data_IF_570070632687
#
_entry.id   IF_570070632687
#
_cell.length_a   1.000
_cell.length_b   1.000
_cell.length_c   1.000
_cell.angle_alpha   90.00
_cell.angle_beta   90.00
_cell.angle_gamma   90.00
#
_symmetry.space_group_name_H-M   'P 1'
#
loop_
_entity.id
_entity.type
_entity.pdbx_description
1 polymer ?
#
# COMPACT_ATOMS: atom_id res chain seq x y z
N UNK A 1 -39.51 -52.47 -18.47
CA UNK A 1 -38.90 -53.50 -18.08
C UNK A 1 -37.57 -53.44 -18.48
N UNK A 2 -36.73 -53.27 -17.30
CA UNK A 2 -35.32 -53.74 -16.89
C UNK A 2 -34.11 -53.81 -18.10
N UNK A 3 -33.35 -53.79 -18.14
CA UNK A 3 -32.16 -53.11 -16.64
C UNK A 3 -31.49 -52.17 -17.05
N UNK A 4 -30.99 -50.90 -16.04
CA UNK A 4 -29.49 -50.03 -15.95
C UNK A 4 -28.61 -50.79 -15.40
N UNK A 5 -27.70 -51.35 -15.71
CA UNK A 5 -26.32 -51.00 -14.32
C UNK A 5 -25.73 -50.46 -14.34
N UNK A 6 -25.77 -49.82 -13.27
CA UNK A 6 -24.74 -48.98 -12.25
C UNK A 6 -23.13 -48.94 -12.73
N UNK A 7 -22.45 -48.93 -12.73
CA UNK A 7 -21.03 -48.63 -12.21
C UNK A 7 -20.49 -47.90 -11.41
N UNK A 8 -20.30 -47.75 -10.41
CA UNK A 8 -19.75 -47.55 -9.65
C UNK A 8 -18.17 -47.75 -9.39
N UNK A 9 -17.49 -46.84 -9.75
CA UNK A 9 -15.84 -47.17 -9.36
C UNK A 9 -15.74 -46.22 -7.82
N UNK A 10 -15.03 -47.35 -7.07
CA UNK A 10 -14.75 -46.63 -5.85
C UNK A 10 -13.39 -46.59 -6.15
N UNK A 11 -12.61 -45.66 -5.72
CA UNK A 11 -10.96 -45.46 -5.72
C UNK A 11 -10.79 -44.83 -4.37
N UNK A 12 -10.58 -45.31 -3.83
CA UNK A 12 -9.97 -45.66 -2.14
C UNK A 12 -7.58 -45.03 -2.82
N UNK A 13 -7.96 -44.38 -2.03
CA UNK A 13 -6.71 -43.95 -1.01
C UNK A 13 -5.08 -44.47 -1.30
N UNK A 14 -4.25 -44.16 -1.65
CA UNK A 14 -3.16 -44.46 -0.83
C UNK A 14 -2.00 -43.40 -1.38
N UNK A 15 -1.24 -43.91 -0.49
CA UNK A 15 0.30 -43.36 -0.25
C UNK A 15 0.59 -41.79 -0.80
N UNK A 16 1.08 -41.04 0.90
CA UNK A 16 1.87 -39.88 1.42
C UNK A 16 3.51 -40.53 1.09
N UNK A 17 4.29 -39.70 0.49
CA UNK A 17 5.58 -40.02 -0.12
C UNK A 17 6.21 -38.40 0.33
N UNK A 18 6.66 -38.73 1.71
CA UNK A 18 7.36 -37.41 2.04
C UNK A 18 8.55 -38.12 1.71
N UNK A 19 9.36 -36.91 0.77
CA UNK A 19 10.91 -36.74 0.55
C UNK A 19 11.72 -35.63 1.46
N UNK A 20 12.15 -36.29 2.69
CA UNK A 20 13.28 -35.47 3.46
C UNK A 20 14.30 -35.67 2.24
N UNK A 21 14.95 -34.24 2.26
CA UNK A 21 16.59 -33.86 1.76
C UNK A 21 17.09 -33.19 3.00
N UNK A 22 18.43 -33.79 3.23
CA UNK A 22 19.09 -33.76 4.73
C UNK A 22 20.49 -33.31 3.78
N UNK A 23 21.20 -32.28 4.11
CA UNK A 23 22.69 -31.94 4.24
C UNK A 23 23.38 -31.65 3.25
N UNK A 24 23.98 -30.04 3.47
CA UNK A 24 24.51 -29.53 2.72
C UNK A 24 25.40 -28.15 3.64
N UNK A 25 26.11 -28.73 4.35
CA UNK A 25 27.16 -27.80 5.97
C UNK A 25 27.83 -27.20 4.94
N UNK A 26 27.78 -25.94 4.30
CA UNK A 26 28.74 -25.63 4.00
C UNK A 26 29.96 -24.24 5.13
N UNK A 27 30.58 -24.78 5.27
CA UNK A 27 31.51 -24.62 6.74
C UNK A 27 32.48 -22.81 5.31
N UNK A 28 31.87 -21.50 5.42
CA UNK A 28 33.36 -21.04 4.76
C UNK A 28 33.98 -20.00 5.96
N UNK A 29 34.70 -20.26 6.17
CA UNK A 29 36.31 -19.50 6.67
C UNK A 29 36.51 -17.95 6.73
N UNK A 30 36.77 -17.42 8.00
CA UNK A 30 36.88 -16.21 8.45
C UNK A 30 37.87 -15.22 7.85
N UNK A 31 38.42 -14.29 7.86
CA UNK A 31 39.11 -13.50 7.84
C UNK A 31 39.14 -12.12 8.45
N UNK A 32 39.87 -12.62 9.99
CA UNK A 32 40.38 -11.38 10.49
C UNK A 32 41.33 -10.07 9.83
N UNK A 33 40.60 -9.05 9.60
CA UNK A 33 41.28 -7.77 9.27
C UNK A 33 41.24 -6.87 10.58
N UNK A 34 42.45 -6.85 11.30
CA UNK A 34 43.33 -5.74 12.23
C UNK A 34 43.91 -5.27 11.76
N UNK A 35 43.60 -3.87 11.53
CA UNK A 35 45.06 -2.67 11.75
C UNK A 35 44.70 -1.21 11.77
N UNK A 36 45.10 -0.38 12.52
CA UNK A 36 45.62 1.07 12.13
C UNK A 36 45.04 1.83 13.22
N UNK A 37 45.28 2.15 14.25
CA UNK A 37 46.12 3.01 14.86
C UNK A 37 46.20 4.44 14.50
N UNK A 38 45.90 5.63 15.45
CA UNK A 38 46.09 7.07 14.75
C UNK A 38 45.76 7.68 16.31
N UNK A 39 46.73 7.27 17.19
CA UNK A 39 46.35 8.50 18.28
C UNK A 39 47.26 9.54 17.60
N UNK A 40 46.73 10.98 18.30
CA UNK A 40 47.37 12.03 18.51
C UNK A 40 46.54 13.36 18.82
N UNK A 41 47.20 13.71 20.07
CA UNK A 41 46.87 15.24 19.86
C UNK A 41 45.47 16.37 20.56
N UNK A 42 45.51 16.15 21.96
CA UNK A 42 45.37 17.23 22.63
C UNK A 42 45.69 18.85 21.59
N UNK A 43 44.69 19.58 22.30
CA UNK A 43 44.88 20.96 22.01
C UNK A 43 43.65 21.26 23.35
N UNK A 44 44.36 22.16 24.92
CA UNK A 44 43.80 22.82 25.59
C UNK A 44 43.88 24.22 25.18
N UNK A 45 42.64 24.79 24.84
CA UNK A 45 42.66 26.50 25.69
C UNK A 45 41.36 26.45 26.04
N UNK A 46 41.66 27.15 27.30
CA UNK A 46 41.06 27.99 28.26
C UNK A 46 40.58 29.40 28.00
N UNK A 47 39.56 29.97 27.93
CA UNK A 47 39.62 31.61 27.31
C UNK A 47 38.43 32.05 28.27
N UNK A 48 38.14 32.70 29.14
CA UNK A 48 37.65 33.24 30.26
C UNK A 48 37.57 34.64 29.78
N UNK A 49 37.02 35.45 29.10
CA UNK A 49 37.06 37.10 29.02
C UNK A 49 35.48 37.89 28.74
N UNK A 50 34.61 37.84 30.03
CA UNK A 50 33.96 39.00 29.71
C UNK A 50 34.08 40.21 29.84
N UNK A 51 33.00 41.59 29.00
CA UNK A 51 33.10 42.43 29.49
C UNK A 51 32.05 43.15 28.39
N UNK A 52 31.28 43.75 28.16
CA UNK A 52 30.08 44.53 28.16
C UNK A 52 30.97 45.73 27.68
N UNK A 53 29.96 46.54 26.50
CA UNK A 53 29.42 47.97 26.32
C UNK A 53 28.02 48.29 25.68
N UNK A 54 27.66 48.93 25.89
CA UNK A 54 26.51 49.34 25.01
C UNK A 54 26.68 50.57 24.24
N UNK A 55 25.81 50.89 23.53
CA UNK A 55 25.37 52.34 23.14
C UNK A 55 24.17 52.10 22.02
N UNK A 56 23.13 52.14 22.12
CA UNK A 56 22.14 52.67 21.44
C UNK A 56 22.30 53.74 20.67
N UNK A 57 21.69 53.91 19.41
CA UNK A 57 20.76 54.90 18.50
C UNK A 57 20.53 54.62 17.15
N UNK A 58 19.22 55.04 17.32
CA UNK A 58 18.03 55.01 16.19
C UNK A 58 17.34 56.22 16.41
N UNK A 59 17.13 57.21 15.36
CA UNK A 59 16.26 56.61 13.79
C UNK A 59 16.24 57.92 13.23
N UNK A 60 15.76 57.20 11.43
CA UNK A 60 14.63 57.64 10.50
C UNK A 60 15.13 57.38 9.10
N UNK A 61 13.55 57.30 9.02
CA UNK A 61 12.64 57.29 7.79
C UNK A 61 13.26 58.20 6.44
N UNK A 62 13.08 57.26 5.22
CA UNK A 62 12.35 57.88 4.04
C UNK A 62 12.89 59.22 3.06
N UNK A 63 12.70 58.83 1.68
CA UNK A 63 11.91 59.02 0.71
C UNK A 63 12.57 59.64 -0.59
N UNK A 64 12.52 59.02 -1.59
CA UNK A 64 12.06 59.09 -3.49
C UNK A 64 13.61 59.51 -4.00
N UNK A 65 13.55 58.82 -5.40
CA UNK A 65 13.76 59.21 -6.38
C UNK A 65 13.30 58.21 -7.63
N UNK A 66 12.32 58.44 -8.47
CA UNK A 66 11.88 58.07 -9.48
C UNK A 66 13.17 58.32 -10.91
N UNK A 67 12.75 56.75 -11.67
CA UNK A 67 13.34 56.87 -13.04
C UNK A 67 12.25 56.10 -13.91
N UNK A 68 11.54 56.47 -14.46
CA UNK A 68 11.05 55.63 -15.68
C UNK A 68 11.84 55.46 -16.78
N UNK A 69 11.94 53.98 -16.82
CA UNK A 69 12.83 53.32 -18.40
C UNK A 69 12.03 52.25 -19.03
N UNK A 70 11.29 52.92 -20.25
CA UNK A 70 10.75 51.81 -20.98
C UNK A 70 11.48 51.42 -22.52
N UNK A 71 11.91 50.14 -22.39
CA UNK A 71 12.12 49.65 -23.53
C UNK A 71 11.66 48.15 -24.05
N UNK A 72 11.32 48.86 -25.13
CA UNK A 72 10.32 47.70 -25.33
C UNK A 72 11.70 46.52 -26.89
N UNK A 73 11.59 45.72 -26.09
CA UNK A 73 12.55 44.54 -27.44
C UNK A 73 11.96 43.13 -27.65
N UNK A 74 11.21 43.35 -28.77
CA UNK A 74 10.74 42.26 -29.60
C UNK A 74 11.98 40.96 -29.49
N UNK A 75 11.15 40.06 -29.04
CA UNK A 75 11.54 38.88 -29.52
C UNK A 75 10.48 37.70 -30.17
N UNK A 76 11.46 37.36 -31.48
CA UNK A 76 11.01 36.46 -32.39
C UNK A 76 10.81 34.70 -31.95
N UNK A 77 9.50 34.35 -32.37
CA UNK A 77 9.35 32.75 -32.16
C UNK A 77 9.72 31.82 -31.52
N UNK A 78 9.08 31.22 -31.04
CA UNK A 78 9.08 29.44 -31.48
C UNK A 78 7.54 29.18 -30.44
N UNK A 79 6.63 29.50 -31.72
CA UNK A 79 5.47 28.37 -31.86
C UNK A 79 5.53 27.46 -32.03
N UNK A 80 5.74 26.28 -30.90
CA UNK A 80 5.71 24.94 -30.86
C UNK A 80 4.00 25.08 -31.06
N UNK A 81 3.45 24.52 -31.89
CA UNK A 81 2.15 24.24 -32.39
C UNK A 81 2.09 22.74 -31.58
N UNK A 82 1.81 22.80 -30.33
CA UNK A 82 0.92 21.49 -29.84
C UNK A 82 -0.23 21.28 -31.02
N UNK A 83 0.24 20.33 -31.83
CA UNK A 83 -1.07 19.90 -32.34
C UNK A 83 -2.05 19.14 -31.74
N UNK A 84 -3.24 19.69 -30.85
CA UNK A 84 -4.11 18.77 -30.00
C UNK A 84 -5.04 18.10 -31.51
N UNK A 85 -4.41 16.92 -31.37
CA UNK A 85 -4.79 16.06 -31.88
C UNK A 85 -6.03 15.36 -31.39
N UNK A 86 -7.47 16.38 -31.65
CA UNK A 86 -8.45 15.93 -31.26
C UNK A 86 -8.97 14.56 -31.99
N UNK A 87 -8.39 13.57 -31.22
CA UNK A 87 -9.29 12.53 -31.79
C UNK A 87 -9.73 11.46 -30.14
N UNK A 88 -10.29 10.58 -30.46
CA UNK A 88 -11.04 9.81 -29.16
C UNK A 88 -9.63 9.41 -28.00
N UNK A 89 -9.36 10.16 -27.08
CA UNK A 89 -8.91 9.24 -25.47
C UNK A 89 -7.62 8.69 -25.68
N UNK A 90 -6.79 9.19 -26.79
CA UNK A 90 -5.32 8.66 -26.83
C UNK A 90 -3.94 9.24 -25.78
N UNK A 91 -4.30 9.61 -24.27
CA UNK A 91 -3.30 10.61 -23.62
C UNK A 91 -2.18 9.69 -23.84
N UNK A 92 -1.02 10.06 -24.01
CA UNK A 92 0.50 9.76 -24.40
C UNK A 92 1.00 9.01 -22.59
N UNK A 93 0.21 8.64 -21.59
CA UNK A 93 0.94 8.44 -20.83
C UNK A 93 0.17 7.34 -19.61
N UNK A 94 0.97 6.51 -19.30
CA UNK A 94 0.74 5.26 -18.84
C UNK A 94 0.07 5.75 -17.62
N UNK A 95 -1.27 4.93 -16.79
CA UNK A 95 -1.72 5.22 -15.84
C UNK A 95 -1.39 4.32 -14.60
N UNK A 96 -0.96 4.57 -13.48
CA UNK A 96 -1.11 3.40 -12.56
C UNK A 96 -2.13 3.94 -11.24
N UNK A 97 -2.49 2.90 -10.51
CA UNK A 97 -2.61 3.37 -9.10
C UNK A 97 -2.61 1.84 -8.35
N UNK A 98 -3.54 2.17 -7.37
CA UNK A 98 -3.72 0.54 -6.19
C UNK A 98 -5.18 0.00 -6.12
N UNK A 99 -5.66 -0.99 -6.31
CA UNK A 99 -6.54 -1.84 -5.96
C UNK A 99 -7.27 -2.75 -5.07
N UNK A 100 -7.71 -2.70 -3.82
CA UNK A 100 -7.88 -3.35 -3.13
C UNK A 100 -9.39 -3.81 -3.31
N UNK A 101 -9.49 -5.62 -3.05
CA UNK A 101 -10.30 -6.11 -3.39
C UNK A 101 -10.88 -7.09 -2.26
N UNK A 102 -11.33 -7.00 -1.42
CA UNK A 102 -11.96 -8.10 -0.47
C UNK A 102 -13.27 -8.58 -0.33
N UNK A 103 -13.20 -9.85 -0.34
CA UNK A 103 -14.43 -10.48 0.01
C UNK A 103 -14.19 -11.47 1.43
N UNK A 104 -15.63 -11.22 2.22
CA UNK A 104 -15.51 -11.59 3.65
C UNK A 104 -14.10 -11.54 4.54
N UNK A 105 -13.32 -10.45 4.03
CA UNK A 105 -12.28 -9.63 5.18
C UNK A 105 -11.11 -10.71 3.63
N UNK A 106 -11.01 -11.84 3.05
CA UNK A 106 -10.63 -12.34 2.32
C UNK A 106 -10.24 -11.12 1.18
N UNK A 107 -8.33 -10.95 1.62
CA UNK A 107 -7.86 -10.20 0.00
C UNK A 107 -7.80 -10.75 -1.49
N UNK A 108 -8.20 -10.54 -2.76
CA UNK A 108 -7.93 -10.78 -4.04
C UNK A 108 -6.04 -10.85 -3.64
N UNK A 109 -5.69 -11.69 -4.26
CA UNK A 109 -4.03 -11.51 -4.74
C UNK A 109 -3.97 -11.46 -6.08
N UNK A 110 -3.53 -10.05 -6.59
CA UNK A 110 -3.45 -9.78 -7.70
C UNK A 110 -2.32 -9.84 -8.35
N UNK A 111 -1.59 -10.62 -7.46
CA UNK A 111 -0.11 -11.12 -7.91
C UNK A 111 0.42 -12.64 -8.66
N UNK A 112 -1.22 -13.37 -9.44
CA UNK A 112 -1.07 -14.01 -10.09
C UNK A 112 -1.23 -13.79 -11.28
N UNK A 113 -0.64 -14.54 -12.36
CA UNK A 113 -0.49 -14.19 -13.77
C UNK A 113 -1.76 -14.43 -13.98
N UNK A 114 -3.15 -14.40 -14.06
CA UNK A 114 -4.58 -14.79 -14.42
C UNK A 114 -4.34 -12.64 -14.54
N UNK A 115 -3.92 -12.23 -13.78
CA UNK A 115 -3.90 -10.80 -14.16
C UNK A 115 -3.42 -9.78 -14.64
N UNK A 116 -2.21 -10.77 -15.46
CA UNK A 116 -1.27 -9.93 -16.02
C UNK A 116 -1.13 -9.39 -17.30
N UNK A 117 -0.99 -8.83 -18.07
CA UNK A 117 -1.33 -8.24 -19.44
C UNK A 117 -0.94 -9.23 -20.20
N UNK A 118 0.09 -9.27 -19.79
CA UNK A 118 1.32 -10.46 -20.43
C UNK A 118 0.51 -11.96 -20.88
N UNK A 119 -0.04 -12.61 -19.88
CA UNK A 119 -0.33 -13.75 -19.92
C UNK A 119 -2.09 -13.73 -20.09
N UNK A 120 -2.26 -12.70 -20.78
CA UNK A 120 -4.32 -12.73 -21.05
C UNK A 120 -4.59 -11.42 -21.88
N UNK A 121 -3.38 -10.85 -22.88
CA UNK A 121 -3.64 -9.74 -23.90
C UNK A 121 -3.86 -10.55 -25.34
N UNK A 122 -3.35 -11.99 -25.58
CA UNK A 122 -3.69 -12.95 -26.27
C UNK A 122 -5.04 -12.95 -26.52
N UNK A 123 -5.56 -13.31 -25.71
CA UNK A 123 -6.96 -13.62 -25.23
C UNK A 123 -8.22 -12.56 -25.15
N UNK A 124 -7.56 -11.28 -24.19
CA UNK A 124 -8.29 -10.19 -23.86
C UNK A 124 -7.74 -8.95 -24.40
N UNK A 125 -7.55 -8.83 -25.92
CA UNK A 125 -6.88 -7.46 -26.18
C UNK A 125 -7.24 -6.18 -25.32
N UNK A 126 -8.64 -5.94 -25.40
CA UNK A 126 -8.78 -5.20 -24.13
C UNK A 126 -8.46 -5.13 -22.87
N UNK A 127 -7.65 -5.70 -21.84
CA UNK A 127 -7.27 -5.36 -20.85
C UNK A 127 -6.14 -4.96 -20.64
N UNK A 128 -5.67 -4.51 -22.15
CA UNK A 128 -4.53 -3.23 -22.00
C UNK A 128 -4.98 -1.85 -20.93
N UNK A 129 -6.25 -2.01 -21.52
CA UNK A 129 -7.06 -0.72 -20.92
C UNK A 129 -7.47 -0.69 -19.01
N UNK A 130 -6.83 -2.20 -18.68
CA UNK A 130 -6.45 -2.08 -16.78
C UNK A 130 -6.20 -3.45 -16.68
N UNK A 131 -4.77 -3.28 -16.00
CA UNK A 131 -4.51 -4.83 -16.05
C UNK A 131 -3.21 -4.46 -14.55
N UNK A 132 -2.86 -5.79 -14.43
CA UNK A 132 -1.58 -5.80 -13.49
C UNK A 132 -0.46 -6.26 -14.34
N UNK A 133 0.67 -6.21 -13.80
CA UNK A 133 2.12 -6.80 -14.32
C UNK A 133 2.50 -7.74 -13.20
N UNK A 134 3.95 -8.40 -13.83
CA UNK A 134 4.20 -9.33 -12.82
C UNK A 134 4.84 -8.36 -11.61
N UNK A 135 5.36 -8.90 -10.74
CA UNK A 135 6.08 -8.44 -9.23
C UNK A 135 7.31 -7.78 -9.74
N UNK A 136 7.97 -7.75 -10.69
CA UNK A 136 8.88 -7.59 -11.12
C UNK A 136 9.25 -6.22 -11.77
N UNK A 137 8.01 -5.33 -12.19
CA UNK A 137 7.59 -4.64 -13.12
C UNK A 137 6.50 -3.53 -11.86
N UNK A 138 5.90 -3.77 -11.40
CA UNK A 138 4.89 -2.64 -10.05
C UNK A 138 4.71 -3.77 -8.92
N UNK A 139 4.53 -2.67 -7.69
CA UNK A 139 3.93 -3.79 -6.75
C UNK A 139 2.89 -4.47 -6.65
N UNK A 140 2.28 -4.99 -5.81
CA UNK A 140 1.02 -6.19 -5.54
C UNK A 140 0.10 -5.19 -5.37
N UNK A 141 -1.33 -5.02 -6.50
CA UNK A 141 -2.59 -4.29 -5.92
C UNK A 141 -2.47 -3.37 -7.03
N UNK A 142 -0.78 -3.07 -7.77
CA UNK A 142 -0.72 -2.07 -8.46
C UNK A 142 -1.59 -1.97 -10.10
N UNK A 143 -2.38 -1.54 -10.00
CA UNK A 143 -3.13 -1.57 -11.37
C UNK A 143 -1.95 -0.32 -12.64
N UNK A 144 -1.99 -1.13 -13.95
CA UNK A 144 -1.98 0.16 -15.17
C UNK A 144 -3.06 0.01 -15.78
N UNK A 145 -2.81 0.95 -16.74
CA UNK A 145 -3.96 1.24 -17.79
C UNK A 145 -3.08 2.06 -18.89
N UNK A 146 -2.67 1.37 -20.13
CA UNK A 146 -2.77 2.00 -21.51
C UNK A 146 -3.63 2.27 -22.23
N UNK A 147 -3.59 3.38 -23.06
CA UNK A 147 -4.11 3.59 -24.37
C UNK A 147 -5.45 4.19 -24.50
N UNK A 148 -6.35 3.98 -22.91
CA UNK A 148 -7.63 4.56 -23.31
C UNK A 148 -8.40 4.61 -21.64
N UNK A 149 -8.89 5.74 -21.17
CA UNK A 149 -9.86 6.09 -20.01
C UNK A 149 -11.22 4.99 -19.70
N UNK A 150 -11.14 4.29 -19.19
CA UNK A 150 -12.70 3.42 -18.74
C UNK A 150 -13.36 3.73 -17.75
N UNK A 151 -14.47 3.69 -17.44
CA UNK A 151 -14.86 3.41 -16.27
C UNK A 151 -14.62 2.04 -15.41
N UNK A 152 -14.74 2.86 -13.84
CA UNK A 152 -14.41 1.78 -13.10
C UNK A 152 -14.97 0.45 -13.22
N UNK A 153 -16.36 0.38 -13.74
CA UNK A 153 -17.30 -0.93 -14.26
C UNK A 153 -16.81 -1.17 -15.19
N UNK A 154 -16.14 -0.88 -15.86
CA UNK A 154 -14.95 -1.69 -17.30
C UNK A 154 -14.15 -2.04 -17.16
N UNK A 155 -13.19 -1.35 -16.12
CA UNK A 155 -12.08 -1.96 -15.64
C UNK A 155 -12.43 -2.95 -14.45
N UNK A 156 -13.40 -3.23 -13.86
CA UNK A 156 -13.81 -4.45 -12.94
C UNK A 156 -13.97 -5.68 -14.25
N UNK A 157 -14.96 -5.26 -14.76
CA UNK A 157 -14.90 -6.01 -15.72
C UNK A 157 -13.80 -7.16 -16.53
N UNK A 158 -12.85 -6.30 -16.84
CA UNK A 158 -11.62 -6.91 -17.62
C UNK A 158 -10.59 -7.70 -17.24
N UNK A 159 -10.78 -8.18 -15.21
CA UNK A 159 -9.83 -9.03 -14.75
C UNK A 159 -10.81 -10.01 -14.72
N UNK A 160 -9.88 -10.99 -14.90
CA UNK A 160 -10.88 -12.35 -14.92
C UNK A 160 -10.93 -12.80 -13.69
N UNK A 161 -12.02 -13.70 -13.86
CA UNK A 161 -12.96 -14.05 -12.14
C UNK A 161 -13.94 -13.04 -11.76
N UNK A 162 -13.27 -11.50 -12.15
CA UNK A 162 -14.30 -10.67 -11.22
C UNK A 162 -15.15 -9.91 -12.35
N UNK A 163 -16.55 -9.91 -11.86
CA UNK A 163 -17.40 -9.33 -12.65
C UNK A 163 -18.08 -7.79 -11.99
N UNK A 164 -18.61 -6.78 -12.53
CA UNK A 164 -19.29 -5.98 -11.84
C UNK A 164 -20.67 -5.28 -12.96
N UNK A 165 -21.91 -5.71 -12.05
CA UNK A 165 -22.96 -5.11 -12.45
C UNK A 165 -24.22 -4.43 -11.62
N UNK A 166 -25.27 -4.34 -12.08
CA UNK A 166 -26.20 -3.45 -10.98
C UNK A 166 -27.52 -4.03 -11.41
N UNK A 167 -28.35 -4.26 -10.52
CA UNK A 167 -29.40 -5.10 -10.04
C UNK A 167 -30.45 -3.94 -8.98
N UNK A 168 -31.28 -3.87 -10.17
CA UNK A 168 -32.37 -2.55 -9.16
C UNK A 168 -31.51 -1.66 -8.76
N UNK A 169 -30.75 -0.73 -9.31
CA UNK A 169 -30.01 0.34 -8.73
C UNK A 169 -28.72 0.24 -7.31
N UNK A 170 -29.02 -1.45 -7.24
CA UNK A 170 -27.64 -2.05 -6.02
C UNK A 170 -26.84 -3.05 -6.83
N UNK A 171 -25.66 -2.48 -6.08
CA UNK A 171 -23.98 -3.15 -6.93
C UNK A 171 -24.33 -5.10 -6.79
N UNK A 172 -23.90 -5.31 -7.99
CA UNK A 172 -23.89 -6.80 -8.16
C UNK A 172 -22.19 -6.81 -8.67
N UNK A 173 -21.42 -7.55 -7.96
CA UNK A 173 -20.52 -8.10 -7.64
C UNK A 173 -19.97 -9.77 -7.70
N UNK A 174 -19.08 -10.30 -8.87
CA UNK A 174 -18.99 -11.70 -9.17
C UNK A 174 -17.43 -11.92 -9.14
N UNK A 175 -16.87 -12.53 -8.24
CA UNK A 175 -16.08 -12.88 -8.10
C UNK A 175 -15.66 -14.77 -8.09
N UNK A 176 -14.45 -15.21 -8.74
CA UNK A 176 -14.13 -16.40 -8.83
C UNK A 176 -15.58 -17.59 -9.52
N UNK A 177 -16.53 -16.95 -9.82
CA UNK A 177 -18.02 -17.69 -10.41
C UNK A 177 -19.17 -17.26 -9.14
N UNK A 178 -18.57 -16.79 -8.22
CA UNK A 178 -20.13 -16.50 -7.18
C UNK A 178 -20.29 -15.04 -7.04
N UNK A 179 -21.54 -14.88 -7.35
CA UNK A 179 -22.01 -13.41 -7.58
C UNK A 179 -22.98 -13.07 -6.35
N UNK A 180 -22.42 -11.85 -5.87
CA UNK A 180 -22.78 -11.08 -4.78
C UNK A 180 -23.72 -10.43 -5.00
N UNK A 181 -24.70 -9.93 -4.40
CA UNK A 181 -26.22 -9.05 -4.66
C UNK A 181 -26.15 -8.26 -3.65
N UNK A 182 -26.07 -6.91 -3.48
CA UNK A 182 -26.07 -5.62 -2.72
C UNK A 182 -27.85 -5.67 -2.22
N UNK A 183 -28.71 -6.34 -3.21
CA UNK A 183 -30.38 -6.10 -2.94
C UNK A 183 -30.49 -6.98 -1.97
N UNK A 184 -29.58 -8.24 -1.55
CA UNK A 184 -30.18 -9.16 -0.83
C UNK A 184 -30.06 -8.95 0.62
N UNK A 185 -30.60 -9.42 1.31
CA UNK A 185 -30.72 -9.80 2.91
C UNK A 185 -29.30 -10.13 3.30
N UNK A 186 -28.35 -9.68 4.23
CA UNK A 186 -26.67 -10.12 4.45
C UNK A 186 -25.95 -9.86 3.60
N UNK A 187 -26.19 -9.48 2.64
CA UNK A 187 -25.10 -9.01 1.16
C UNK A 187 -24.74 -7.38 1.31
N UNK A 188 -23.52 -6.65 1.84
CA UNK A 188 -23.44 -5.31 1.76
C UNK A 188 -21.93 -5.38 0.78
N UNK A 189 -22.11 -4.33 -0.42
CA UNK A 189 -21.10 -4.37 -1.38
C UNK A 189 -20.85 -2.83 -1.36
N UNK A 190 -19.68 -2.50 -0.79
CA UNK A 190 -18.81 -1.06 -1.07
C UNK A 190 -17.62 -0.51 -1.95
N UNK A 191 -17.87 0.58 -2.42
CA UNK A 191 -16.98 0.67 -3.44
C UNK A 191 -17.07 2.08 -3.69
N UNK A 192 -14.97 2.25 -2.93
CA UNK A 192 -14.54 3.76 -2.87
C UNK A 192 -12.98 4.32 -3.73
N UNK A 193 -13.07 5.52 -4.08
CA UNK A 193 -11.49 6.35 -4.41
C UNK A 193 -10.97 6.37 -3.26
N UNK A 194 -9.88 6.04 -2.49
CA UNK A 194 -9.39 6.96 -1.31
C UNK A 194 -10.71 6.41 -0.23
N UNK A 195 -10.99 7.33 0.47
CA UNK A 195 -12.08 7.91 1.39
C UNK A 195 -13.61 8.13 0.52
N UNK A 196 -13.61 8.30 -0.77
CA UNK A 196 -15.04 9.10 -1.27
C UNK A 196 -15.83 7.42 -1.97
N UNK A 197 -16.98 7.39 -1.65
CA UNK A 197 -17.57 6.14 -2.68
C UNK A 197 -18.21 7.05 -3.64
N UNK A 198 -17.90 6.02 -4.86
CA UNK A 198 -17.90 6.34 -5.92
C UNK A 198 -19.17 5.17 -6.79
N UNK A 199 -19.38 5.98 -7.97
CA UNK A 199 -20.56 5.03 -8.85
C UNK A 199 -19.64 4.37 -9.84
N UNK A 200 -18.84 2.92 -9.85
CA UNK A 200 -18.55 2.71 -11.07
C UNK A 200 -19.04 2.82 -12.42
N UNK A 201 -20.27 2.85 -12.88
CA UNK A 201 -20.63 2.99 -13.55
C UNK A 201 -20.38 4.62 -14.53
N UNK A 202 -20.26 5.11 -13.96
CA UNK A 202 -20.00 6.44 -14.27
C UNK A 202 -18.61 7.30 -13.76
N UNK A 203 -17.81 6.86 -13.07
CA UNK A 203 -16.45 7.01 -12.69
C UNK A 203 -15.50 6.60 -13.67
N UNK A 204 -14.49 7.34 -14.63
CA UNK A 204 -13.92 7.34 -15.12
C UNK A 204 -12.61 7.13 -14.20
N UNK A 205 -11.24 6.22 -14.94
CA UNK A 205 -10.60 5.83 -13.71
C UNK A 205 -9.08 6.61 -14.19
N UNK A 206 -8.83 6.98 -13.06
CA UNK A 206 -7.39 8.32 -13.18
C UNK A 206 -6.36 8.21 -12.42
N UNK A 207 -4.78 8.16 -13.43
CA UNK A 207 -4.10 8.23 -12.63
C UNK A 207 -4.00 8.31 -10.99
N UNK A 208 -3.35 7.94 -10.02
CA UNK A 208 -3.07 7.28 -9.07
C UNK A 208 -4.68 7.03 -7.98
N UNK A 209 -5.36 6.58 -8.79
CA UNK A 209 -6.64 6.41 -7.89
C UNK A 209 -6.29 5.22 -7.12
N UNK A 210 -6.78 5.01 -6.22
CA UNK A 210 -6.52 3.92 -5.01
C UNK A 210 -8.05 3.38 -4.52
N UNK A 211 -8.34 2.14 -5.05
CA UNK A 211 -9.50 1.31 -5.23
C UNK A 211 -9.46 0.65 -4.03
N UNK A 212 -10.90 1.07 -3.05
CA UNK A 212 -11.30 -0.19 -2.19
C UNK A 212 -12.73 -0.78 -2.70
N UNK A 213 -12.70 -1.96 -2.61
CA UNK A 213 -13.58 -2.82 -3.09
C UNK A 213 -14.20 -3.47 -1.57
N UNK A 214 -15.11 -3.94 -1.25
CA UNK A 214 -15.27 -4.27 -0.36
C UNK A 214 -16.83 -5.23 -0.48
N UNK A 215 -16.67 -6.51 -0.63
CA UNK A 215 -18.25 -7.28 -0.54
C UNK A 215 -18.04 -8.34 1.41
N UNK A 216 -19.09 -7.93 2.24
CA UNK A 216 -19.61 -8.76 3.23
C UNK A 216 -20.68 -9.49 3.24
N UNK A 217 -20.52 -10.19 3.70
CA UNK A 217 -21.70 -11.42 3.75
C UNK A 217 -22.26 -11.79 5.30
N UNK A 218 -23.36 -11.79 5.84
CA UNK A 218 -23.87 -12.58 7.13
C UNK A 218 -23.29 -13.78 7.17
N UNK A 219 -22.49 -14.95 6.56
CA UNK A 219 -21.94 -15.53 6.77
C UNK A 219 -20.47 -16.29 6.69
N UNK A 220 -20.18 -14.92 5.64
CA UNK A 220 -18.72 -15.00 6.04
C UNK A 220 -18.14 -14.12 7.14
N UNK A 221 -17.71 -14.86 8.48
CA UNK A 221 -16.69 -14.80 8.88
C UNK A 221 -15.10 -15.35 8.52
N UNK A 222 -14.61 -14.38 7.87
CA UNK A 222 -13.24 -14.62 7.53
C UNK A 222 -12.56 -15.21 8.19
N UNK A 223 -11.99 -16.81 7.63
CA UNK A 223 -11.95 -17.48 8.47
C UNK A 223 -10.26 -17.50 9.37
N UNK A 224 -10.71 -16.71 10.12
CA UNK A 224 -9.77 -16.60 11.14
C UNK A 224 -10.73 -17.39 12.64
N UNK A 225 -10.52 -17.96 13.59
CA UNK A 225 -11.40 -18.92 14.48
C UNK A 225 -11.43 -17.71 15.69
N UNK A 226 -13.06 -17.41 15.71
CA UNK A 226 -13.35 -16.39 16.75
C UNK A 226 -14.84 -15.96 16.77
N UNK A 227 -15.57 -17.44 17.17
CA UNK A 227 -17.02 -16.70 17.34
C UNK A 227 -17.49 -15.49 18.14
N UNK A 228 -17.55 -14.30 17.78
CA UNK A 228 -18.29 -13.45 18.50
C UNK A 228 -19.88 -13.05 17.78
N UNK A 229 -20.40 -13.71 18.92
CA UNK A 229 -21.86 -13.24 19.29
C UNK A 229 -21.62 -11.76 19.53
N UNK A 230 -21.72 -10.72 19.37
CA UNK A 230 -21.52 -9.46 19.83
C UNK A 230 -22.86 -9.25 20.99
N UNK A 231 -22.40 -9.66 22.21
CA UNK A 231 -22.52 -9.16 23.34
C UNK A 231 -21.73 -8.20 24.13
N UNK A 232 -21.79 -6.62 24.14
CA UNK A 232 -20.73 -5.75 25.01
C UNK A 232 -20.96 -6.41 26.22
N UNK A 233 -19.88 -7.42 26.54
CA UNK A 233 -19.85 -7.27 27.84
C UNK A 233 -17.67 -7.54 27.92
N UNK A 234 -17.58 -6.17 28.99
CA UNK A 234 -16.04 -6.48 29.06
C UNK A 234 -15.54 -7.85 30.02
N UNK A 235 -14.75 -8.35 29.49
CA UNK A 235 -14.22 -9.78 29.23
C UNK A 235 -12.58 -9.67 29.70
N UNK A 236 -12.23 -9.31 30.70
CA UNK A 236 -11.27 -9.62 30.78
C UNK A 236 -10.26 -11.08 30.84
N UNK A 237 -9.62 -10.63 29.88
CA UNK A 237 -9.02 -12.20 29.85
C UNK A 237 -9.58 -13.33 29.00
N UNK A 238 -10.11 -13.63 27.59
CA UNK A 238 -9.24 -14.78 26.63
C UNK A 238 -8.12 -14.46 26.38
N UNK A 239 -7.04 -15.16 26.28
CA UNK A 239 -5.60 -14.58 26.30
C UNK A 239 -5.73 -15.38 24.24
N UNK A 240 -6.50 -14.98 23.59
CA UNK A 240 -6.41 -14.62 22.02
C UNK A 240 -5.51 -13.75 21.54
N UNK A 241 -4.74 -13.80 20.19
CA UNK A 241 -3.57 -13.00 19.75
C UNK A 241 -5.42 -12.04 18.93
N UNK A 242 -5.09 -10.95 18.85
CA UNK A 242 -5.43 -9.66 18.07
C UNK A 242 -4.40 -10.08 16.67
N UNK A 243 -5.25 -10.19 15.79
CA UNK A 243 -5.23 -10.41 14.28
C UNK A 243 -5.90 -8.98 13.49
N UNK A 244 -4.71 -9.21 12.04
CA UNK A 244 -5.10 -8.26 11.27
C UNK A 244 -4.41 -8.08 9.84
N UNK A 245 -4.35 -7.03 8.84
CA UNK A 245 -3.33 -7.22 8.21
C UNK A 245 -2.90 -5.81 8.23
N UNK A 246 -1.64 -5.25 7.32
CA UNK A 246 -1.08 -4.48 7.62
C UNK A 246 0.05 -4.26 5.97
N UNK A 247 -0.57 -3.48 5.48
CA UNK A 247 -0.02 -3.48 4.23
C UNK A 247 1.20 -2.03 4.71
N UNK A 248 2.42 -2.17 3.89
CA UNK A 248 3.46 -0.99 3.73
C UNK A 248 3.76 -1.16 2.48
N UNK A 249 3.72 0.06 1.89
CA UNK A 249 4.34 0.47 0.49
C UNK A 249 4.71 2.21 0.58
N UNK A 250 6.18 1.63 0.29
CA UNK A 250 7.16 2.61 -0.35
C UNK A 250 7.73 2.72 -1.73
N UNK A 251 7.21 4.11 -2.06
CA UNK A 251 7.60 4.02 -3.49
C UNK A 251 6.76 3.05 -4.47
N UNK A 252 5.62 2.54 -4.75
CA UNK A 252 4.76 1.46 -5.12
C UNK A 252 5.50 -0.01 -4.80
N UNK A 253 6.24 -0.12 -3.64
CA UNK A 253 7.07 -1.39 -3.76
C UNK A 253 6.35 -1.71 -2.05
N UNK A 254 5.52 -2.69 -1.71
CA UNK A 254 5.39 -3.63 -0.76
C UNK A 254 6.08 -4.01 -0.13
N UNK A 255 6.68 -3.36 1.05
CA UNK A 255 7.23 -4.15 1.66
C UNK A 255 6.75 -5.32 2.72
N UNK A 256 7.56 -6.28 2.42
CA UNK A 256 7.32 -8.16 2.92
C UNK A 256 8.00 -8.05 4.01
N UNK A 257 7.46 -8.57 4.83
CA UNK A 257 7.94 -8.96 6.38
C UNK A 257 8.29 -10.09 6.86
N UNK A 258 9.69 -10.79 7.09
CA UNK A 258 10.04 -12.63 7.31
C UNK A 258 8.95 -12.51 8.58
N UNK A 259 8.96 -13.90 8.99
CA UNK A 259 8.87 -14.47 10.41
C UNK A 259 9.64 -14.17 11.39
N UNK A 260 9.19 -13.76 12.32
CA UNK A 260 9.90 -12.43 13.80
C UNK A 260 10.84 -11.91 13.47
N UNK A 261 10.39 -11.02 11.73
CA UNK A 261 11.41 -9.64 11.68
C UNK A 261 10.71 -8.66 12.46
N UNK A 262 11.08 -8.50 13.87
CA UNK A 262 10.27 -7.54 14.66
C UNK A 262 11.66 -7.09 15.21
N UNK A 263 11.68 -5.43 14.72
CA UNK A 263 13.11 -4.90 15.64
C UNK A 263 13.08 -4.57 17.45
N UNK A 264 11.65 -5.19 17.84
CA UNK A 264 11.75 -5.63 19.50
C UNK A 264 11.19 -4.49 20.52
N UNK A 265 9.90 -3.36 19.48
CA UNK A 265 9.81 -2.24 20.20
C UNK A 265 8.18 -2.64 20.50
N UNK A 266 7.74 -3.05 19.98
CA UNK A 266 6.26 -3.51 20.17
C UNK A 266 5.99 -5.32 20.86
N UNK A 267 6.08 -5.19 22.26
CA UNK A 267 6.08 -6.79 22.82
C UNK A 267 4.65 -7.30 22.31
N UNK A 268 4.98 -8.15 21.81
CA UNK A 268 3.40 -9.31 21.29
C UNK A 268 3.15 -9.21 19.87
N UNK A 269 3.41 -8.07 19.38
CA UNK A 269 2.92 -7.57 17.81
C UNK A 269 4.32 -8.30 17.16
N UNK A 270 3.72 -9.27 16.33
CA UNK A 270 4.80 -10.37 15.28
C UNK A 270 3.78 -10.86 14.07
N UNK A 271 4.98 -10.72 12.84
CA UNK A 271 4.47 -11.03 11.70
C UNK A 271 5.06 -12.81 11.72
N UNK A 272 4.83 -13.87 11.49
CA UNK A 272 4.71 -15.23 11.27
C UNK A 272 5.11 -16.21 9.93
N UNK A 273 5.29 -16.95 9.96
CA UNK A 273 5.41 -17.96 8.68
C UNK A 273 4.73 -18.68 8.69
N UNK A 274 3.53 -18.57 8.53
CA UNK A 274 1.79 -19.22 8.33
C UNK A 274 1.46 -19.09 6.60
N UNK A 275 1.93 -19.24 5.59
CA UNK A 275 1.71 -18.34 4.41
C UNK A 275 0.19 -17.20 4.35
N UNK A 276 0.41 -16.43 5.70
CA UNK A 276 -0.59 -15.45 5.86
C UNK A 276 0.29 -14.23 5.48
N UNK A 277 1.03 -13.68 4.42
CA UNK A 277 1.82 -12.57 4.26
C UNK A 277 0.80 -11.14 4.37
N UNK A 278 1.59 -10.24 5.21
CA UNK A 278 0.95 -8.89 5.86
C UNK A 278 0.17 -9.54 6.73
N UNK A 279 0.01 -10.44 7.30
CA UNK A 279 -0.95 -10.54 8.39
C UNK A 279 0.07 -10.38 9.49
N UNK A 280 -0.96 -9.18 10.79
CA UNK A 280 0.18 -9.05 12.31
C UNK A 280 -0.69 -9.83 12.99
N UNK A 281 -0.04 -10.76 13.87
CA UNK A 281 -0.93 -10.94 15.58
C UNK A 281 -0.11 -10.23 17.04
N UNK A 282 -1.31 -9.67 17.62
CA UNK A 282 -0.92 -8.72 18.73
C UNK A 282 -1.34 -9.47 19.62
N UNK A 283 -0.39 -10.55 21.00
CA UNK A 283 -0.76 -11.15 21.88
C UNK A 283 -0.62 -10.15 23.21
N UNK A 284 -0.37 -9.04 23.36
CA UNK A 284 0.12 -8.40 24.23
C UNK A 284 -1.09 -6.92 24.60
N UNK A 285 -0.68 -6.04 25.24
CA UNK A 285 -1.38 -5.27 25.44
C UNK A 285 -2.13 -4.08 23.96
N UNK A 286 -2.53 -3.25 24.10
CA UNK A 286 -3.03 -2.84 22.95
C UNK A 286 -2.39 -1.87 22.37
N UNK A 287 -1.29 -2.44 21.31
CA UNK A 287 -0.76 -1.42 20.67
C UNK A 287 -1.00 -0.57 19.43
N UNK A 288 -0.27 0.11 19.58
CA UNK A 288 -0.86 1.44 18.69
C UNK A 288 -0.19 1.61 17.11
N UNK A 289 -1.00 1.88 16.25
CA UNK A 289 -0.14 1.52 14.91
C UNK A 289 1.12 2.74 14.51
N UNK A 290 1.36 3.44 15.75
CA UNK A 290 3.06 3.98 15.63
C UNK A 290 3.94 3.17 16.14
N UNK A 291 3.47 1.97 17.06
CA UNK A 291 4.71 1.39 18.11
C UNK A 291 4.76 -0.11 16.98
N UNK A 292 3.68 -0.27 16.47
CA UNK A 292 3.77 -1.31 15.12
C UNK A 292 4.60 -1.04 14.08
N UNK A 293 4.42 0.33 13.56
CA UNK A 293 5.58 0.46 12.70
C UNK A 293 6.77 0.36 13.11
N UNK A 294 6.86 1.33 14.42
CA UNK A 294 8.42 1.03 14.94
C UNK A 294 8.79 -0.02 15.23
N UNK A 295 7.81 -1.15 14.98
CA UNK A 295 8.34 -2.31 15.09
C UNK A 295 8.84 -3.20 13.75
N UNK A 296 8.66 -2.99 12.90
CA UNK A 296 8.86 -3.26 11.95
C UNK A 296 10.16 -2.88 11.24
N UNK A 297 10.70 -4.40 10.56
CA UNK A 297 12.71 -3.48 10.14
C UNK A 297 12.34 -2.39 9.04
N UNK A 298 13.58 -1.90 9.23
CA UNK A 298 13.78 -0.97 8.45
C UNK A 298 13.12 0.27 8.61
N UNK A 299 12.27 0.21 9.42
CA UNK A 299 11.11 0.87 8.87
C UNK A 299 10.71 2.18 10.49
N UNK A 300 10.89 3.67 10.73
CA UNK A 300 10.55 4.33 11.73
C UNK A 300 9.28 5.44 11.42
N UNK A 301 8.76 5.51 12.37
CA UNK A 301 7.62 6.65 12.49
C UNK A 301 7.75 7.35 13.15
N UNK A 302 7.62 8.73 12.82
CA UNK A 302 7.32 9.98 13.49
C UNK A 302 5.95 10.99 13.25
N UNK A 303 5.15 11.13 14.41
CA UNK A 303 4.41 12.27 14.66
C UNK A 303 5.30 14.03 14.60
N UNK A 304 5.53 14.36 13.51
CA UNK A 304 5.86 15.68 13.41
C UNK A 304 4.77 16.90 13.88
N UNK A 305 5.35 17.82 14.30
CA UNK A 305 4.62 19.05 14.84
C UNK A 305 3.10 19.31 13.47
N UNK A 306 2.03 19.28 14.18
CA UNK A 306 1.05 19.73 13.57
C UNK A 306 0.16 18.33 13.37
N UNK A 307 0.92 17.09 13.71
CA UNK A 307 -0.25 15.73 13.03
C UNK A 307 0.24 15.42 12.06
N UNK A 308 1.87 15.94 11.31
CA UNK A 308 2.10 15.28 10.53
C UNK A 308 2.44 13.72 10.49
N UNK A 309 2.65 13.76 9.32
CA UNK A 309 3.79 11.86 9.34
C UNK A 309 4.54 12.42 8.94
N UNK A 310 5.64 11.41 9.21
CA UNK A 310 6.80 11.35 8.79
C UNK A 310 7.21 10.04 8.81
N UNK A 311 7.67 9.30 7.90
CA UNK A 311 8.45 7.68 7.87
C UNK A 311 9.56 7.47 7.36
N UNK A 312 10.50 6.85 7.91
CA UNK A 312 12.10 6.65 7.62
C UNK A 312 11.84 5.49 7.04
N UNK A 313 12.54 5.22 6.06
CA UNK A 313 12.82 3.60 5.40
C UNK A 313 14.43 3.34 5.38
N UNK A 314 15.23 2.53 6.32
CA UNK A 314 16.19 2.55 5.70
C UNK A 314 16.87 1.36 5.82
N UNK A 315 16.43 0.12 4.81
CA UNK A 315 16.55 -0.89 4.13
C UNK A 315 17.69 -0.71 3.14
N UNK A 316 18.49 0.03 2.80
CA UNK A 316 19.96 0.11 2.04
C UNK A 316 19.72 -0.14 0.86
N UNK A 317 18.66 0.06 0.12
CA UNK A 317 18.17 0.31 -1.42
C UNK A 317 18.23 1.73 -1.69
N UNK A 318 17.49 1.83 -3.20
CA UNK A 318 17.35 2.65 -3.89
C UNK A 318 16.44 3.55 -3.47
N UNK A 319 15.30 3.14 -2.47
CA UNK A 319 13.87 3.52 -1.50
C UNK A 319 14.05 4.03 -0.46
N UNK A 320 15.45 3.63 0.36
CA UNK A 320 16.13 4.28 1.17
C UNK A 320 15.23 5.89 1.60
N UNK A 321 15.24 6.18 2.52
CA UNK A 321 15.02 7.67 2.96
C UNK A 321 13.73 8.61 3.95
N UNK A 322 14.03 9.46 4.56
CA UNK A 322 12.88 10.22 5.21
C UNK A 322 11.82 10.65 4.47
N UNK A 323 10.86 9.90 4.36
CA UNK A 323 9.26 11.02 3.77
C UNK A 323 8.69 11.53 4.57
N UNK A 324 8.45 12.61 4.33
CA UNK A 324 7.60 13.56 5.51
C UNK A 324 6.68 14.47 4.36
N UNK A 325 5.48 13.75 5.16
CA UNK A 325 4.59 14.23 4.60
C UNK A 325 3.89 16.51 4.23
N UNK A 326 4.96 16.62 5.16
CA UNK A 326 4.99 17.92 4.56
C UNK A 326 5.58 18.27 3.17
N UNK A 327 6.91 17.80 2.87
CA UNK A 327 7.37 17.98 1.71
C UNK A 327 6.20 17.75 0.10
N UNK A 328 6.25 19.28 -0.39
CA UNK A 328 5.85 18.99 -1.42
C UNK A 328 5.68 17.48 -2.45
N UNK A 329 6.63 17.07 -2.36
CA UNK A 329 7.01 15.40 -3.47
C UNK A 329 6.82 14.43 -2.72
N UNK A 330 5.90 14.95 -1.38
CA UNK A 330 5.71 13.49 -0.36
C UNK A 330 4.36 12.92 -0.35
N UNK A 331 3.59 11.77 -0.70
CA UNK A 331 2.40 11.74 -0.53
C UNK A 331 3.05 10.19 0.58
N UNK A 332 1.94 10.83 2.01
CA UNK A 332 2.19 9.82 3.65
C UNK A 332 0.79 9.48 3.63
N UNK A 333 -0.07 8.55 3.26
CA UNK A 333 -1.13 7.87 3.63
C UNK A 333 -1.88 7.04 4.34
N UNK A 334 -2.19 7.24 5.62
CA UNK A 334 -2.80 6.23 6.56
C UNK A 334 -3.93 5.63 6.99
N UNK A 335 -4.29 4.55 6.31
CA UNK A 335 -5.85 4.52 6.21
C UNK A 335 -5.69 3.08 7.09
N UNK A 336 -7.03 3.20 7.49
CA UNK A 336 -7.92 1.19 8.00
C UNK A 336 -8.82 1.31 6.95
N UNK A 337 -8.52 0.37 5.85
CA UNK A 337 -9.72 0.55 4.83
C UNK A 337 -9.92 1.93 4.17
N UNK A 338 -10.63 2.42 4.28
CA UNK A 338 -11.27 3.48 3.32
C UNK A 338 -11.43 4.97 4.76
N UNK A 339 -10.90 4.88 5.88
CA UNK A 339 -11.04 5.33 7.05
C UNK A 339 -9.28 5.84 7.26
N UNK A 340 -9.33 7.38 7.30
CA UNK A 340 -7.71 7.70 7.33
C UNK A 340 -7.58 7.60 9.65
N UNK A 341 -6.77 7.54 9.50
CA UNK A 341 -6.28 6.91 10.79
C UNK A 341 -4.78 7.90 11.39
N UNK A 342 -4.66 8.44 12.55
CA UNK A 342 -3.67 8.71 12.87
C UNK A 342 -3.03 7.40 13.74
N UNK A 343 -1.30 7.10 13.25
CA UNK A 343 -0.88 6.26 13.86
C UNK A 343 -0.50 6.30 15.17
N UNK A 344 -0.46 7.68 15.63
CA UNK A 344 0.08 8.07 17.03
C UNK A 344 -1.19 8.03 18.18
N UNK A 345 -2.11 7.75 17.93
CA UNK A 345 -3.04 7.50 18.82
C UNK A 345 -4.26 6.17 18.51
N UNK A 346 -4.34 5.34 17.03
CA UNK A 346 -4.66 4.50 16.65
C UNK A 346 -4.66 3.42 16.92
N UNK A 347 -5.57 2.56 18.02
CA UNK A 347 -4.95 1.38 18.61
C UNK A 347 -5.14 -0.16 17.17
N UNK A 348 -4.44 -0.97 17.12
CA UNK A 348 -4.98 -1.82 16.46
C UNK A 348 -6.12 -2.84 16.92
N UNK A 349 -7.15 -3.16 16.04
CA UNK A 349 -8.06 -3.78 16.46
C UNK A 349 -8.52 -4.91 15.64
N UNK A 350 -8.90 -6.55 16.51
CA UNK A 350 -8.99 -7.80 15.41
C UNK A 350 -9.73 -7.10 14.67
N UNK A 351 -9.33 -7.97 13.26
CA UNK A 351 -9.80 -7.86 12.45
C UNK A 351 -9.89 -6.64 10.95
N UNK A 352 -8.47 -5.74 11.80
CA UNK A 352 -8.11 -4.26 11.14
C UNK A 352 -7.91 -4.60 9.82
N UNK A 353 -7.92 -4.04 8.85
CA UNK A 353 -6.89 -4.02 7.76
C UNK A 353 -6.53 -2.62 7.11
N UNK A 354 -5.08 -2.31 7.73
CA UNK A 354 -4.46 -0.75 7.54
C UNK A 354 -3.44 -0.82 6.16
N UNK A 355 -3.31 0.04 5.74
CA UNK A 355 -2.28 0.28 4.46
C UNK A 355 -1.73 1.75 5.24
N UNK A 356 -0.99 1.88 4.74
CA UNK A 356 0.29 2.62 4.96
C UNK A 356 1.00 2.84 3.74
N UNK A 357 1.52 4.01 3.10
CA UNK A 357 1.79 4.51 1.57
C UNK A 357 2.26 5.26 1.68
N UNK A 358 3.74 5.25 1.21
CA UNK A 358 4.37 6.02 1.13
C UNK A 358 5.12 6.46 -0.30
N UNK A 359 5.14 7.79 -0.80
CA UNK A 359 5.61 7.82 -1.76
C UNK A 359 6.09 9.57 -2.45
N UNK A 360 7.12 9.37 -2.84
CA UNK A 360 7.71 10.45 -4.11
C UNK A 360 7.34 10.45 -5.09
N UNK A 361 7.12 11.76 -5.69
CA UNK A 361 7.64 11.87 -7.16
C UNK A 361 8.68 11.88 -7.77
N UNK A 362 9.79 11.95 -6.84
CA UNK A 362 11.14 11.45 -7.35
C UNK A 362 11.53 10.16 -7.06
N UNK A 363 10.63 9.12 -6.71
CA UNK A 363 11.17 7.75 -6.96
C UNK A 363 11.18 7.08 -7.93
N UNK A 364 12.19 6.33 -8.84
CA UNK A 364 12.23 6.00 -9.99
C UNK A 364 10.51 5.55 -10.21
N UNK A 365 10.27 6.33 -11.84
CA UNK A 365 9.26 5.46 -12.10
C UNK A 365 8.96 3.86 -12.08
N UNK A 366 8.60 3.22 -11.73
CA UNK A 366 8.03 2.18 -12.04
C UNK A 366 7.35 1.51 -14.04
N UNK A 367 7.96 2.73 -14.58
CA UNK A 367 7.95 2.47 -15.64
C UNK A 367 9.10 1.73 -16.55
N UNK A 368 8.77 0.45 -16.78
CA UNK A 368 9.57 -0.40 -18.19
C UNK A 368 8.66 0.13 -19.82
#
# INVERSE_FOLDING_TARGET
MTDHQDEVTDLRDDATSRRRVLLGTGAIVGLAGCLGFGDDAENTTTGTGSRTDAATTTPASTTTGAETTTDAETSTESEATETEEEGPGYKQDHWHGRLFFEVDGDFVNFDQSKYYLDSIEDERPETVYFHFHGTAAHGPNEWSNEKQVVTFERALNLLPGIGYDTAGGSHVITYDGTTYDASRAGTSISIHRGTDSVDPTTYEVQHDDNFWVSVRTDGGSGGSGGTTTATSTESEGSGDARTGKLFVDVNNRRLEYEAGATDGNASGFEFRDDDQPSTWYDTGEATTLADALDALPDIEYEQASGGKHVVTYDANDSFDGTYRETASETQVLVRQRTNPVDPASYQLQDGDAVWVYVHTTNAPDNEH
#
